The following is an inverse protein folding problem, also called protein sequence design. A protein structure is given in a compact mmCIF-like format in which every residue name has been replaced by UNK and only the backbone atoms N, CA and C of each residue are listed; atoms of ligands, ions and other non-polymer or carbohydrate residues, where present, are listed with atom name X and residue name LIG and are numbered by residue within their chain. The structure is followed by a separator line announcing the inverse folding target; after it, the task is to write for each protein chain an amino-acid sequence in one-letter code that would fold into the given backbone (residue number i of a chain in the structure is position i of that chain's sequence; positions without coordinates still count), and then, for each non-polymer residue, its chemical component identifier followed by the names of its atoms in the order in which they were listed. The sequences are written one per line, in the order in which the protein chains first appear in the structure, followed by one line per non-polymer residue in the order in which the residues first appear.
data_IF_025638734792
#
_entry.id   IF_025638734792
#
_cell.length_a   1.000
_cell.length_b   1.000
_cell.length_c   1.000
_cell.angle_alpha   90.00
_cell.angle_beta   90.00
_cell.angle_gamma   90.00
#
_symmetry.space_group_name_H-M   'P 1'
#
loop_
_entity.id
_entity.type
_entity.pdbx_description
1 polymer ?
#
# COMPACT_ATOMS: atom_id res chain seq x y z
N UNK A 1 -16.94 -1.69 17.53
CA UNK A 1 -16.52 -1.77 16.60
C UNK A 1 -15.36 -0.67 16.05
N UNK A 2 -15.73 0.74 16.88
CA UNK A 2 -14.83 1.77 17.05
C UNK A 2 -13.57 1.43 17.50
N UNK A 3 -13.32 0.80 18.14
CA UNK A 3 -12.00 0.54 19.49
C UNK A 3 -11.23 -0.49 18.34
N UNK A 4 -11.52 -1.88 17.48
CA UNK A 4 -10.94 -2.45 16.67
C UNK A 4 -10.22 -1.78 15.51
N UNK A 5 -11.25 -0.90 14.69
CA UNK A 5 -10.67 0.26 13.64
C UNK A 5 -9.91 1.02 14.37
N UNK A 6 -9.61 1.62 15.04
CA UNK A 6 -8.59 2.58 16.00
C UNK A 6 -7.18 1.99 15.98
N UNK A 7 -7.59 0.61 16.62
CA UNK A 7 -6.36 -0.57 17.04
C UNK A 7 -5.84 -0.33 15.82
N UNK A 8 -6.69 -0.93 14.90
CA UNK A 8 -6.15 -1.62 13.27
C UNK A 8 -5.16 -0.31 12.74
N UNK A 9 -5.53 0.87 12.71
CA UNK A 9 -5.40 2.06 12.45
C UNK A 9 -3.81 2.53 12.53
N UNK A 10 -3.94 2.35 14.15
CA UNK A 10 -2.57 2.18 14.45
C UNK A 10 -1.11 1.35 14.29
N UNK A 11 -1.84 0.16 14.22
CA UNK A 11 -0.95 -1.37 13.97
C UNK A 11 -0.77 -0.68 12.49
N UNK A 12 -1.36 -0.31 11.48
CA UNK A 12 -0.74 0.40 9.97
C UNK A 12 -0.26 1.15 9.93
N UNK A 13 -0.30 2.03 10.60
CA UNK A 13 0.84 3.27 10.26
C UNK A 13 2.24 2.97 11.40
N UNK A 14 1.88 1.93 11.87
CA UNK A 14 3.04 1.62 12.86
C UNK A 14 4.29 0.69 12.04
N UNK A 15 3.17 -0.39 10.98
CA UNK A 15 3.70 -0.96 9.65
C UNK A 15 4.42 0.02 8.66
N UNK A 16 3.65 1.27 8.39
CA UNK A 16 4.06 1.60 7.46
C UNK A 16 5.83 2.28 7.94
N UNK A 17 5.47 3.29 9.24
CA UNK A 17 6.67 3.87 9.60
C UNK A 17 8.09 3.06 10.02
N UNK A 18 7.69 1.72 10.31
CA UNK A 18 9.16 1.04 10.43
C UNK A 18 9.57 0.79 9.07
N UNK A 19 8.64 0.11 8.13
CA UNK A 19 8.90 -0.78 7.20
C UNK A 19 9.72 0.37 6.59
N UNK A 20 8.93 1.56 5.49
CA UNK A 20 9.55 2.26 4.89
C UNK A 20 10.87 2.83 5.23
N UNK A 21 11.49 3.30 5.94
CA UNK A 21 12.96 3.46 6.36
C UNK A 21 13.56 2.62 5.39
N UNK A 22 13.51 0.92 6.12
CA UNK A 22 14.38 -0.14 5.79
C UNK A 22 14.15 -0.55 4.56
N UNK A 23 13.49 -0.34 3.71
CA UNK A 23 13.06 -0.52 2.77
C UNK A 23 13.86 0.83 1.43
N UNK A 24 14.40 2.00 2.01
CA UNK A 24 14.15 3.14 0.98
C UNK A 24 13.06 3.77 0.62
N UNK A 25 11.88 3.36 1.34
CA UNK A 25 10.52 3.79 0.48
C UNK A 25 10.38 5.68 1.45
N UNK A 26 9.96 6.27 0.44
CA UNK A 26 9.80 7.70 1.27
C UNK A 26 8.25 7.96 0.75
N UNK A 27 7.17 7.32 0.66
CA UNK A 27 5.76 7.32 0.90
C UNK A 27 4.90 5.83 1.03
N UNK A 28 4.05 6.04 1.73
CA UNK A 28 3.33 4.47 1.69
C UNK A 28 2.02 4.96 2.49
N UNK A 29 1.13 3.58 1.55
CA UNK A 29 -0.27 3.69 1.86
C UNK A 29 -0.68 2.50 2.28
N UNK A 30 -1.85 2.20 2.72
CA UNK A 30 -2.21 1.23 3.65
C UNK A 30 -3.68 0.77 2.90
N UNK A 31 -4.50 -0.04 2.36
CA UNK A 31 -5.57 0.40 2.22
C UNK A 31 -6.18 -1.14 3.01
N UNK A 32 -7.90 -1.43 3.13
CA UNK A 32 -8.23 -2.52 4.12
C UNK A 32 -9.28 -3.00 3.27
N UNK A 33 -9.43 -4.21 2.85
CA UNK A 33 -10.82 -4.64 2.33
C UNK A 33 -11.87 -4.22 3.00
N UNK A 34 -12.86 -3.76 2.64
CA UNK A 34 -14.15 -2.94 3.26
C UNK A 34 -15.44 -3.78 2.69
N UNK A 35 -15.74 -4.65 3.50
CA UNK A 35 -16.75 -5.76 3.16
C UNK A 35 -17.87 -5.06 3.45
N UNK A 36 -18.70 -4.16 2.98
CA UNK A 36 -19.87 -3.15 3.26
C UNK A 36 -21.64 -4.00 2.85
N UNK A 37 -21.05 -5.00 2.34
CA UNK A 37 -22.55 -5.73 1.91
C UNK A 37 -22.04 -7.08 2.03
N UNK A 38 -22.51 -7.85 3.02
CA UNK A 38 -22.03 -9.02 3.08
C UNK A 38 -22.42 -10.69 2.00
N UNK A 39 -22.11 -9.98 0.84
CA UNK A 39 -21.79 -10.97 0.01
C UNK A 39 -20.59 -11.31 -1.05
N UNK A 40 -20.03 -10.37 -0.17
CA UNK A 40 -18.52 -10.37 -1.06
C UNK A 40 -18.21 -9.72 -2.72
N UNK A 41 -19.14 -10.09 -3.42
CA UNK A 41 -19.16 -8.87 -4.97
C UNK A 41 -18.61 -7.72 -4.67
N UNK A 42 -19.45 -6.82 -3.68
CA UNK A 42 -19.01 -5.34 -3.70
C UNK A 42 -18.05 -4.90 -2.19
N UNK A 43 -16.66 -6.06 -2.85
CA UNK A 43 -15.42 -5.49 -2.08
C UNK A 43 -14.67 -4.95 -2.53
N UNK A 44 -14.19 -3.69 -1.90
CA UNK A 44 -13.40 -2.76 -1.87
C UNK A 44 -12.55 -2.55 -1.28
N UNK A 45 -11.41 -1.70 -1.47
CA UNK A 45 -10.47 -1.58 -0.87
C UNK A 45 -10.31 0.10 -0.40
N UNK A 46 -10.64 0.33 1.26
CA UNK A 46 -10.78 1.53 1.32
C UNK A 46 -9.19 1.53 2.17
N UNK A 47 -8.74 2.92 2.05
CA UNK A 47 -8.24 3.64 2.37
C UNK A 47 -7.87 3.86 4.44
N UNK A 48 -6.94 2.80 4.64
CA UNK A 48 -6.62 2.91 6.11
C UNK A 48 -5.55 4.16 7.00
N UNK A 49 -4.80 3.68 6.58
CA UNK A 49 -3.23 4.73 6.79
C UNK A 49 -2.68 5.17 5.98
N UNK A 50 -1.11 5.97 5.92
CA UNK A 50 -0.49 6.59 4.74
C UNK A 50 0.37 7.43 5.86
N UNK A 51 2.03 6.89 5.39
CA UNK A 51 3.13 7.69 5.45
C UNK A 51 3.64 8.39 4.28
N UNK A 52 4.00 10.03 4.86
CA UNK A 52 4.59 10.69 4.31
C UNK A 52 3.72 11.13 2.87
N UNK A 53 2.54 11.16 2.91
CA UNK A 53 1.54 10.89 1.74
C UNK A 53 0.61 12.07 2.19
N UNK A 54 0.41 13.14 1.74
CA UNK A 54 -0.54 13.88 1.78
C UNK A 54 -1.57 13.38 0.91
N UNK A 55 -3.10 13.41 0.97
CA UNK A 55 -3.94 13.18 0.66
C UNK A 55 -4.50 14.14 -0.49
N UNK A 56 -4.47 14.50 -2.05
CA UNK A 56 -4.77 14.94 -2.70
C UNK A 56 -5.84 14.67 -3.46
N UNK A 57 -6.52 15.43 -4.63
CA UNK A 57 -8.17 14.97 -4.94
C UNK A 57 -7.74 14.29 -5.69
N UNK A 58 -6.80 13.72 -6.26
CA UNK A 58 -6.20 12.74 -7.58
C UNK A 58 -6.33 11.37 -6.88
N UNK A 59 -6.00 11.39 -5.33
CA UNK A 59 -5.97 9.51 -4.88
C UNK A 59 -7.25 9.51 -4.16
N UNK A 60 -7.35 8.20 -5.13
CA UNK A 60 -8.62 7.27 -4.76
C UNK A 60 -8.26 6.60 -3.44
N UNK A 61 -9.52 7.21 -2.73
CA UNK A 61 -9.37 6.58 -0.61
C UNK A 61 -9.84 5.70 -1.34
N UNK A 62 -10.88 4.84 -2.11
CA UNK A 62 -11.42 3.21 -2.21
C UNK A 62 -11.02 2.72 -3.95
N UNK A 63 -10.51 1.54 -4.03
CA UNK A 63 -10.79 0.56 -5.12
C UNK A 63 -11.28 -0.20 -5.05
N UNK A 64 -11.79 -0.57 -6.36
CA UNK A 64 -12.87 -2.07 -6.60
C UNK A 64 -11.71 -3.37 -6.53
N UNK A 65 -11.95 -4.47 -6.37
CA UNK A 65 -10.83 -5.20 -7.10
C UNK A 65 -10.51 -5.33 -8.56
N UNK A 66 -9.65 -5.76 -8.72
CA UNK A 66 -9.48 -5.31 -10.23
C UNK A 66 -9.15 -3.87 -10.75
N UNK A 67 -9.36 -2.94 -9.82
CA UNK A 67 -9.07 -1.26 -10.22
C UNK A 67 -8.01 -1.04 -9.88
N UNK A 68 -7.01 -0.11 -10.69
CA UNK A 68 -5.51 0.45 -11.02
C UNK A 68 -4.94 -1.11 -10.30
N UNK A 69 -3.63 -0.63 -9.75
CA UNK A 69 -2.65 -1.67 -9.51
C UNK A 69 -2.87 -2.24 -8.36
N UNK A 70 -3.54 -1.56 -7.32
CA UNK A 70 -4.39 -1.55 -5.87
C UNK A 70 -5.03 -2.94 -5.86
N UNK A 71 -6.13 -2.94 -6.46
CA UNK A 71 -7.15 -3.72 -6.60
C UNK A 71 -6.91 -4.79 -7.60
N UNK A 72 -5.71 -4.40 -8.69
CA UNK A 72 -5.43 -5.71 -9.66
C UNK A 72 -4.24 -6.75 -8.16
N UNK A 73 -3.67 -6.18 -7.49
CA UNK A 73 -2.52 -7.00 -6.60
C UNK A 73 -3.17 -7.63 -5.75
N UNK A 74 -4.56 -7.15 -5.15
CA UNK A 74 -5.70 -8.28 -4.45
C UNK A 74 -6.01 -9.21 -4.93
N UNK A 75 -6.52 -9.10 -6.36
CA UNK A 75 -6.82 -10.10 -7.41
C UNK A 75 -5.54 -11.18 -7.60
N UNK A 76 -4.46 -10.89 -7.97
CA UNK A 76 -3.81 -12.04 -8.42
C UNK A 76 -2.95 -12.32 -7.27
N UNK A 77 -3.15 -11.96 -6.23
CA UNK A 77 -2.45 -12.31 -4.73
C UNK A 77 -1.08 -12.26 -5.04
N UNK A 78 -0.52 -11.09 -5.94
CA UNK A 78 0.75 -11.18 -6.04
C UNK A 78 1.41 -9.72 -5.55
N UNK A 79 2.56 -9.57 -5.71
CA UNK A 79 3.39 -8.38 -5.69
C UNK A 79 3.28 -7.95 -7.39
N UNK A 80 3.19 -6.45 -7.01
CA UNK A 80 3.39 -5.44 -8.16
C UNK A 80 4.41 -4.56 -8.50
N UNK A 81 5.40 -4.64 -9.12
CA UNK A 81 6.66 -3.97 -8.93
C UNK A 81 6.89 -3.09 -10.04
N UNK A 82 6.46 -1.62 -10.08
CA UNK A 82 6.45 -0.69 -11.45
C UNK A 82 8.01 0.12 -10.85
N UNK A 83 8.65 -0.14 -12.24
CA UNK A 83 9.97 0.89 -12.71
C UNK A 83 9.52 1.77 -13.76
N UNK A 84 10.50 2.94 -13.26
CA UNK A 84 10.63 4.24 -13.95
C UNK A 84 9.16 5.09 -14.21
N UNK A 85 9.01 4.90 -13.10
CA UNK A 85 7.92 5.75 -12.93
C UNK A 85 7.27 7.13 -13.54
N UNK A 86 6.71 7.17 -14.58
CA UNK A 86 6.60 8.49 -15.53
C UNK A 86 6.31 10.08 -14.34
N UNK A 87 6.71 11.09 -14.83
CA UNK A 87 6.92 12.01 -14.01
C UNK A 87 5.75 12.65 -13.21
N UNK A 88 4.83 12.63 -14.04
CA UNK A 88 3.65 13.16 -13.57
C UNK A 88 2.34 12.04 -12.76
N UNK A 89 3.11 10.70 -12.23
CA UNK A 89 2.19 10.08 -11.33
C UNK A 89 1.75 10.46 -10.21
N UNK A 90 2.52 10.92 -9.32
CA UNK A 90 2.36 10.94 -7.62
C UNK A 90 4.25 11.58 -7.61
N UNK A 91 4.38 12.25 -6.00
CA UNK A 91 5.13 12.77 -6.14
C UNK A 91 5.82 12.41 -4.61
N UNK A 92 6.82 12.49 -4.31
CA UNK A 92 7.70 12.60 -3.24
C UNK A 92 7.64 13.96 -2.59
N UNK A 93 7.00 14.27 -1.72
CA UNK A 93 7.26 15.98 -1.77
C UNK A 93 8.31 15.87 0.01
N UNK A 94 8.93 17.05 0.28
CA UNK A 94 9.16 17.52 1.35
C UNK A 94 9.18 19.01 1.81
N UNK A 95 9.37 19.60 2.90
CA UNK A 95 9.44 21.22 3.09
C UNK A 95 10.26 21.76 2.16
N UNK A 96 11.41 21.45 1.33
CA UNK A 96 12.45 21.62 0.08
C UNK A 96 11.57 21.82 -1.19
N UNK A 97 10.82 20.48 -1.12
CA UNK A 97 10.56 20.79 -3.02
C UNK A 97 10.13 19.21 -3.42
N UNK A 98 9.92 18.82 -3.96
CA UNK A 98 8.96 17.41 -4.98
C UNK A 98 10.07 17.09 -5.95
N UNK A 99 9.71 15.59 -6.03
CA UNK A 99 10.96 14.89 -7.27
C UNK A 99 9.44 13.72 -7.01
N UNK A 100 9.74 13.13 -8.77
CA UNK A 100 8.81 11.60 -8.33
C UNK A 100 9.50 10.62 -8.05
N UNK A 101 9.32 9.78 -7.69
CA UNK A 101 9.54 8.44 -7.58
C UNK A 101 9.69 7.66 -8.77
N UNK A 102 10.71 6.53 -8.84
CA UNK A 102 11.58 6.04 -9.68
C UNK A 102 10.61 4.41 -9.65
N UNK A 103 10.37 4.36 -8.74
CA UNK A 103 9.58 2.75 -8.43
C UNK A 103 8.63 3.21 -7.31
N UNK A 104 7.34 2.41 -7.46
CA UNK A 104 6.40 1.66 -6.97
C UNK A 104 5.80 0.04 -6.98
N UNK A 105 5.95 -0.07 -5.25
CA UNK A 105 5.46 -1.31 -4.98
C UNK A 105 4.34 -1.85 -4.15
N UNK A 106 3.33 -2.52 -5.15
CA UNK A 106 2.12 -2.89 -4.41
C UNK A 106 1.94 -4.05 -3.71
N UNK A 107 1.72 -4.11 -2.84
CA UNK A 107 1.87 -5.87 -2.10
C UNK A 107 0.65 -6.28 -1.09
N UNK A 108 -0.17 -7.36 -1.78
CA UNK A 108 -0.94 -7.99 -1.02
C UNK A 108 -0.81 -8.36 0.30
N UNK A 109 -1.87 -8.27 1.18
CA UNK A 109 -1.42 -8.93 2.71
C UNK A 109 -2.72 -9.89 2.90
N UNK A 110 -1.79 -11.38 3.22
CA UNK A 110 -3.08 -12.22 3.20
C UNK A 110 -3.20 -12.99 4.33
N UNK A 111 -4.34 -13.35 4.86
CA UNK A 111 -4.44 -13.94 6.10
C UNK A 111 -5.38 -15.29 5.34
N UNK A 112 -4.72 -16.78 5.82
CA UNK A 112 -5.60 -17.59 5.55
C UNK A 112 -5.88 -17.97 3.83
N UNK A 113 -4.89 -17.59 2.44
CA UNK A 113 -5.22 -17.41 1.65
C UNK A 113 -6.49 -15.70 1.16
N UNK A 114 -6.61 -15.82 1.65
CA UNK A 114 -7.79 -14.25 1.91
C UNK A 114 -7.09 -12.89 1.62
N UNK A 115 -7.19 -11.96 0.62
CA UNK A 115 -6.38 -10.42 0.95
C UNK A 115 -7.13 -9.80 1.95
N UNK A 116 -6.35 -9.47 2.96
CA UNK A 116 -7.27 -8.51 4.07
C UNK A 116 -6.54 -6.83 3.57
N UNK A 117 -5.75 -6.92 3.03
CA UNK A 117 -5.09 -5.58 2.66
C UNK A 117 -4.14 -5.19 1.45
N UNK A 118 -3.79 -3.82 1.06
CA UNK A 118 -2.99 -4.00 0.31
C UNK A 118 -2.04 -2.91 0.65
N UNK A 119 -0.83 -3.10 0.59
CA UNK A 119 0.00 -1.97 1.02
C UNK A 119 0.38 -0.99 -0.18
N UNK A 120 1.32 -0.15 -0.75
CA UNK A 120 1.58 0.58 -1.43
C UNK A 120 3.10 1.28 -0.96
N UNK A 121 4.08 1.25 -1.88
CA UNK A 121 5.14 2.23 -1.47
C UNK A 121 5.94 2.71 -2.41
N UNK A 122 6.36 3.70 -2.65
CA UNK A 122 6.99 4.52 -3.35
C UNK A 122 8.39 4.72 -3.03
N UNK A 123 9.25 4.43 -4.01
CA UNK A 123 11.01 5.29 -3.61
C UNK A 123 11.58 5.85 -4.81
N UNK A 124 12.28 6.96 -4.67
CA UNK A 124 13.73 7.48 -5.42
C UNK A 124 14.32 6.18 -6.23
N UNK A 125 14.39 5.23 -5.19
CA UNK A 125 15.93 4.45 -5.59
C UNK A 125 14.85 3.19 -5.99
N UNK A 126 15.61 2.32 -6.22
CA UNK A 126 15.19 0.47 -6.47
C UNK A 126 15.07 -0.05 -5.25
N UNK A 127 13.81 -0.88 -5.23
CA UNK A 127 13.78 -1.53 -4.42
C UNK A 127 14.37 -3.14 -5.00
N UNK A 128 15.94 -3.25 -4.44
CA UNK A 128 16.80 -4.48 -4.66
C UNK A 128 16.02 -5.52 -4.39
N UNK A 129 16.88 -6.82 -4.80
CA UNK A 129 16.39 -7.95 -4.26
C UNK A 129 16.18 -8.36 -3.05
N UNK A 130 17.41 -7.39 -1.99
CA UNK A 130 17.00 -7.87 -0.66
C UNK A 130 15.78 -7.51 0.29
N UNK A 131 15.12 -5.79 -0.58
CA UNK A 131 14.06 -5.36 -0.42
C UNK A 131 12.97 -6.24 -0.31
N UNK A 132 12.80 -7.17 -1.85
CA UNK A 132 12.16 -7.28 -2.18
C UNK A 132 11.86 -8.39 -1.39
N UNK A 133 13.09 -9.37 -0.93
CA UNK A 133 12.21 -10.98 -0.05
C UNK A 133 11.96 -10.40 0.76
N UNK A 134 12.44 -9.31 1.67
CA UNK A 134 12.29 -8.51 2.99
C UNK A 134 10.43 -8.46 3.23
N UNK A 135 10.45 -7.62 1.88
CA UNK A 135 8.94 -7.67 2.08
C UNK A 135 7.60 -8.42 1.71
N UNK A 136 8.13 -9.51 0.64
CA UNK A 136 7.67 -10.62 0.80
C UNK A 136 7.25 -11.36 2.14
N UNK A 137 8.25 -11.51 2.84
CA UNK A 137 8.54 -12.44 3.99
C UNK A 137 7.76 -11.16 5.14
N UNK A 138 7.53 -10.35 5.06
CA UNK A 138 7.02 -9.30 6.00
C UNK A 138 5.51 -9.29 5.23
N UNK A 139 5.23 -9.68 4.83
CA UNK A 139 3.58 -9.73 4.20
C UNK A 139 2.77 -11.33 4.35
N UNK A 140 3.85 -12.28 4.53
CA UNK A 140 3.54 -13.69 5.18
C UNK A 140 3.39 -13.51 6.30
N UNK A 141 4.17 -12.87 7.33
CA UNK A 141 4.34 -12.51 8.96
C UNK A 141 2.54 -11.43 9.46
N UNK A 142 2.35 -10.85 8.70
CA UNK A 142 1.46 -9.34 9.09
C UNK A 142 0.26 -10.18 8.93
N UNK A 143 0.23 -11.07 7.73
CA UNK A 143 -1.18 -11.60 7.39
C UNK A 143 -1.96 -12.41 8.32
#
# INVERSE_FOLDING_TARGET
MLQGQRDLLAVARMILSELAPVVSAQQGVFYIIDNADGDGSDAELKLLASYAFRNRDDVSDRFKLGEGLVGQAAIEKERILLRNVPQEYVRISSGLGAAPPRNIVVLPILFEGQVKAVMELSSAEEFNPTHQAFLDQLTESIG
#
